data_IF_613350865815
#
_entry.id   IF_613350865815
#
_cell.length_a   1.000
_cell.length_b   1.000
_cell.length_c   1.000
_cell.angle_alpha   90.00
_cell.angle_beta   90.00
_cell.angle_gamma   90.00
#
_symmetry.space_group_name_H-M   'P 1'
#
loop_
_entity.id
_entity.type
_entity.pdbx_description
1 polymer ?
#
# COMPACT_ATOMS: atom_id res chain seq x y z
N UNK A 1 23.34 43.19 -57.59
CA UNK A 1 23.37 43.00 -56.18
C UNK A 1 22.96 41.39 -56.00
N UNK A 2 22.61 40.64 -56.09
CA UNK A 2 21.79 39.06 -56.47
C UNK A 2 23.46 38.07 -55.93
N UNK A 3 24.44 38.20 -56.56
CA UNK A 3 25.99 37.21 -56.57
C UNK A 3 26.35 37.20 -54.78
N UNK A 4 26.71 38.59 -54.89
CA UNK A 4 27.13 38.99 -53.55
C UNK A 4 26.38 37.88 -52.68
N UNK A 5 24.95 38.13 -51.97
CA UNK A 5 24.00 37.19 -51.37
C UNK A 5 24.20 35.82 -50.98
N UNK A 6 24.65 35.03 -52.40
CA UNK A 6 24.68 33.78 -52.35
C UNK A 6 25.80 33.08 -51.61
N UNK A 7 26.96 33.87 -51.89
CA UNK A 7 28.53 33.58 -51.26
C UNK A 7 28.02 33.81 -49.86
N UNK A 8 27.39 34.35 -49.38
CA UNK A 8 27.64 34.49 -47.73
C UNK A 8 26.67 33.73 -47.37
N UNK A 9 25.65 32.93 -47.61
CA UNK A 9 25.13 32.10 -47.35
C UNK A 9 25.65 31.26 -47.29
N UNK A 10 26.00 30.52 -48.26
CA UNK A 10 27.00 29.45 -48.80
C UNK A 10 28.16 29.09 -47.52
N UNK A 11 28.78 30.37 -47.27
CA UNK A 11 29.77 30.10 -46.12
C UNK A 11 29.62 30.05 -44.64
N UNK A 12 28.18 30.72 -44.32
CA UNK A 12 27.17 30.18 -43.49
C UNK A 12 26.82 29.05 -42.90
N UNK A 13 26.37 28.40 -43.98
CA UNK A 13 25.91 27.03 -44.33
C UNK A 13 27.16 26.10 -43.91
N UNK A 14 28.49 26.11 -44.53
CA UNK A 14 29.36 25.58 -44.58
C UNK A 14 29.98 25.80 -43.28
N UNK A 15 30.00 26.47 -41.70
CA UNK A 15 30.70 27.40 -41.23
C UNK A 15 29.51 26.46 -39.88
N UNK A 16 28.00 26.71 -40.03
CA UNK A 16 26.97 25.56 -38.91
C UNK A 16 27.61 24.57 -39.44
N UNK A 17 27.96 23.57 -40.15
CA UNK A 17 28.19 22.80 -40.51
C UNK A 17 28.83 22.04 -40.17
N UNK A 18 30.35 22.75 -40.40
CA UNK A 18 31.64 22.22 -39.59
C UNK A 18 31.69 22.55 -37.75
N UNK A 19 30.57 23.21 -37.46
CA UNK A 19 30.47 23.38 -36.03
C UNK A 19 29.94 22.56 -35.16
N UNK A 20 28.50 22.14 -36.46
CA UNK A 20 27.75 20.68 -35.71
C UNK A 20 28.39 19.88 -35.53
N UNK A 21 29.31 19.41 -36.60
CA UNK A 21 30.62 18.40 -36.59
C UNK A 21 31.73 18.34 -35.99
N UNK A 22 31.70 19.67 -35.04
CA UNK A 22 33.12 20.32 -33.92
C UNK A 22 32.32 19.53 -32.21
N UNK A 23 31.29 20.12 -32.43
CA UNK A 23 30.11 20.31 -31.39
C UNK A 23 29.90 18.45 -30.76
N UNK A 24 29.77 17.29 -32.09
CA UNK A 24 29.57 16.03 -32.05
C UNK A 24 30.62 14.78 -31.68
N UNK A 25 31.99 15.60 -32.03
CA UNK A 25 33.15 14.70 -31.80
C UNK A 25 33.41 15.41 -30.49
N UNK A 26 32.30 15.96 -28.91
CA UNK A 26 33.37 15.60 -27.78
C UNK A 26 31.88 15.36 -26.99
N UNK A 27 30.75 14.78 -27.49
CA UNK A 27 29.98 13.78 -26.48
C UNK A 27 30.64 12.97 -26.41
N UNK A 28 30.65 12.34 -25.56
CA UNK A 28 30.58 10.58 -25.45
C UNK A 28 29.77 10.10 -26.26
N UNK A 29 29.67 9.02 -26.85
CA UNK A 29 28.39 8.12 -27.49
C UNK A 29 28.19 7.49 -26.20
N UNK A 30 26.90 8.15 -25.45
CA UNK A 30 26.10 7.32 -24.52
C UNK A 30 25.39 6.58 -25.41
N UNK A 31 25.32 5.73 -25.76
CA UNK A 31 24.79 4.41 -26.05
C UNK A 31 23.96 3.85 -24.86
N UNK A 32 22.78 3.54 -25.28
CA UNK A 32 21.93 3.30 -24.33
C UNK A 32 22.65 1.98 -23.68
N UNK A 33 22.88 1.91 -22.39
CA UNK A 33 23.21 0.45 -21.77
C UNK A 33 22.24 -0.62 -21.95
N UNK A 34 21.02 -0.09 -22.23
CA UNK A 34 20.10 -1.58 -22.50
C UNK A 34 20.27 -2.43 -24.01
N UNK A 35 20.75 -1.07 -25.14
CA UNK A 35 21.04 -1.68 -26.44
C UNK A 35 22.85 -2.13 -26.13
N UNK A 36 23.80 -2.34 -25.26
CA UNK A 36 24.98 -2.76 -25.62
C UNK A 36 24.87 -4.11 -24.47
N UNK A 37 23.96 -4.06 -23.69
CA UNK A 37 24.59 -5.28 -22.21
C UNK A 37 23.11 -6.36 -23.37
N UNK A 38 22.22 -5.84 -23.59
CA UNK A 38 20.75 -6.83 -23.97
C UNK A 38 20.17 -6.53 -22.72
N UNK A 39 18.82 -7.46 -22.82
CA UNK A 39 17.86 -7.43 -21.78
C UNK A 39 18.75 -8.25 -20.66
N UNK A 40 19.13 -9.41 -20.76
CA UNK A 40 19.24 -10.45 -19.74
C UNK A 40 20.15 -9.71 -18.99
N UNK A 41 21.00 -9.25 -19.28
CA UNK A 41 22.06 -8.78 -18.77
C UNK A 41 21.71 -7.22 -17.76
N UNK A 42 20.79 -6.76 -18.63
CA UNK A 42 20.24 -5.58 -18.03
C UNK A 42 18.98 -6.19 -16.73
N UNK A 43 18.41 -7.01 -17.14
CA UNK A 43 17.60 -7.64 -15.69
C UNK A 43 18.45 -7.86 -14.73
N UNK A 44 19.75 -8.45 -14.84
CA UNK A 44 20.48 -8.28 -13.42
C UNK A 44 21.08 -7.19 -12.71
N UNK A 45 20.82 -6.19 -13.64
CA UNK A 45 21.52 -4.85 -13.33
C UNK A 45 20.15 -4.57 -12.68
N UNK A 46 19.25 -4.52 -13.01
CA UNK A 46 18.12 -3.43 -12.41
C UNK A 46 17.32 -4.19 -11.09
N UNK A 47 18.24 -5.81 -10.97
CA UNK A 47 17.77 -6.67 -10.11
C UNK A 47 17.94 -6.02 -8.84
N UNK A 48 19.66 -5.60 -8.70
CA UNK A 48 20.31 -4.93 -7.50
C UNK A 48 19.69 -3.59 -6.90
N UNK A 49 18.47 -2.52 -8.01
CA UNK A 49 17.93 -1.67 -7.62
C UNK A 49 17.30 -1.79 -6.40
N UNK A 50 17.04 -0.77 -5.37
CA UNK A 50 15.45 -0.85 -4.76
C UNK A 50 14.19 -0.69 -5.47
N UNK A 51 13.16 -0.94 -5.15
CA UNK A 51 11.80 -1.02 -5.44
C UNK A 51 11.78 0.65 -6.23
N UNK A 52 12.18 1.71 -5.44
CA UNK A 52 11.86 2.97 -6.17
C UNK A 52 13.00 3.53 -7.02
N UNK A 53 14.13 3.28 -7.44
CA UNK A 53 14.69 3.24 -8.63
C UNK A 53 14.37 2.60 -9.48
N UNK A 54 13.82 1.39 -9.39
CA UNK A 54 13.49 0.40 -10.51
C UNK A 54 12.34 1.25 -10.99
N UNK A 55 11.49 1.27 -10.16
CA UNK A 55 10.16 2.53 -10.65
C UNK A 55 10.56 3.81 -11.20
N UNK A 56 11.61 4.48 -11.04
CA UNK A 56 12.20 5.18 -12.61
C UNK A 56 12.42 4.93 -13.62
N UNK A 57 13.14 3.95 -13.33
CA UNK A 57 13.38 3.16 -14.72
C UNK A 57 12.16 2.77 -15.91
N UNK A 58 10.93 2.49 -14.98
CA UNK A 58 10.10 2.86 -16.19
C UNK A 58 9.29 3.73 -16.71
N UNK A 59 9.76 5.06 -16.56
CA UNK A 59 9.79 6.43 -17.01
C UNK A 59 10.93 6.61 -18.07
N UNK A 60 11.80 6.17 -18.30
CA UNK A 60 12.90 6.23 -19.22
C UNK A 60 12.99 6.65 -20.13
N UNK A 61 12.25 4.84 -20.71
CA UNK A 61 11.72 5.17 -22.21
C UNK A 61 10.78 3.67 -22.46
N UNK A 62 10.20 3.36 -23.38
CA UNK A 62 9.21 2.68 -23.71
C UNK A 62 10.31 1.13 -23.81
N UNK A 63 11.28 0.86 -24.11
CA UNK A 63 11.96 -0.18 -24.27
C UNK A 63 12.63 -0.48 -22.34
N UNK A 64 12.86 0.46 -21.90
CA UNK A 64 13.52 0.23 -20.29
C UNK A 64 11.62 0.49 -19.78
N UNK A 65 11.04 0.54 -19.85
CA UNK A 65 9.57 -0.12 -19.77
C UNK A 65 8.96 -1.31 -19.35
N UNK A 66 9.56 -2.01 -20.97
CA UNK A 66 9.39 -3.14 -20.96
C UNK A 66 10.31 -4.16 -20.12
N UNK A 67 11.27 -3.67 -20.14
CA UNK A 67 12.39 -4.30 -19.06
C UNK A 67 12.06 -4.33 -17.49
N UNK A 68 12.09 -3.11 -17.29
CA UNK A 68 11.93 -2.55 -15.67
C UNK A 68 10.31 -3.11 -15.39
N UNK A 69 9.14 -3.50 -15.77
CA UNK A 69 7.96 -4.12 -15.44
C UNK A 69 8.13 -5.33 -15.53
N UNK A 70 9.09 -5.91 -15.58
CA UNK A 70 8.99 -7.48 -15.68
C UNK A 70 8.56 -8.22 -14.37
N UNK A 71 8.03 -9.08 -14.15
CA UNK A 71 8.06 -9.89 -13.39
C UNK A 71 8.54 -10.66 -12.18
N UNK A 72 9.65 -10.97 -12.92
CA UNK A 72 11.17 -11.70 -12.28
C UNK A 72 11.68 -10.77 -11.75
N UNK A 73 11.87 -9.17 -11.99
CA UNK A 73 12.38 -7.85 -10.74
C UNK A 73 11.60 -7.96 -10.02
N UNK A 74 10.13 -7.80 -9.85
CA UNK A 74 8.64 -7.36 -9.36
C UNK A 74 8.38 -8.19 -8.27
N UNK A 75 8.78 -9.53 -8.60
CA UNK A 75 8.56 -10.84 -7.42
C UNK A 75 9.51 -10.77 -5.93
N UNK A 76 10.71 -10.86 -6.34
CA UNK A 76 11.65 -10.33 -5.27
C UNK A 76 11.33 -8.66 -4.52
N UNK A 77 11.14 -8.14 -5.14
CA UNK A 77 10.04 -6.65 -4.25
C UNK A 77 8.66 -6.68 -3.89
N UNK A 78 8.06 -7.66 -4.21
CA UNK A 78 6.99 -7.88 -3.38
C UNK A 78 6.98 -8.64 -2.07
N UNK A 79 8.17 -9.60 -2.17
CA UNK A 79 8.38 -10.61 -1.13
C UNK A 79 9.07 -9.63 -0.40
N UNK A 80 10.20 -8.73 -0.85
CA UNK A 80 10.56 -7.68 0.30
C UNK A 80 10.02 -6.75 0.88
N UNK A 81 8.88 -6.41 -0.09
CA UNK A 81 7.47 -5.57 0.64
C UNK A 81 6.63 -6.16 1.62
N UNK A 82 6.18 -7.55 1.70
CA UNK A 82 5.37 -8.27 2.67
C UNK A 82 5.76 -9.26 3.40
N UNK A 83 7.54 -8.76 3.57
CA UNK A 83 8.65 -9.42 4.32
C UNK A 83 7.76 -8.73 5.87
N UNK A 84 7.12 -9.00 6.91
CA UNK A 84 6.94 -8.55 8.43
C UNK A 84 5.78 -7.58 8.60
N UNK A 85 5.02 -7.79 7.20
CA UNK A 85 3.50 -7.37 7.11
C UNK A 85 2.92 -8.01 7.81
N UNK A 86 1.37 -7.43 8.47
CA UNK A 86 0.27 -8.08 9.42
C UNK A 86 -0.57 -8.71 8.00
N UNK A 87 -0.90 -7.84 7.85
CA UNK A 87 -1.86 -7.92 6.52
C UNK A 87 -1.31 -8.22 4.89
N UNK A 88 -1.82 -8.81 4.10
CA UNK A 88 -1.20 -9.00 2.52
C UNK A 88 -2.92 -8.60 2.11
N UNK A 89 -2.85 -7.64 1.42
CA UNK A 89 -4.31 -7.14 0.62
C UNK A 89 -4.54 -8.03 -0.11
N UNK A 90 -5.92 -9.10 -0.65
CA UNK A 90 -6.46 -9.39 -1.07
C UNK A 90 -6.59 -9.69 -2.48
N UNK A 91 -6.60 -8.24 -3.21
CA UNK A 91 -6.40 -7.45 -4.65
C UNK A 91 -5.12 -7.67 -5.32
N UNK A 92 -4.13 -7.81 -3.95
CA UNK A 92 -2.57 -7.85 -4.52
C UNK A 92 -2.31 -9.57 -4.85
N UNK A 93 -2.98 -10.75 -4.41
CA UNK A 93 -3.24 -11.65 -4.54
C UNK A 93 -3.82 -12.72 -5.62
N UNK A 94 -4.66 -11.45 -6.48
CA UNK A 94 -5.71 -11.92 -7.16
C UNK A 94 -4.91 -12.62 -9.06
N UNK A 95 -5.26 -13.86 -9.17
CA UNK A 95 -4.62 -14.52 -10.14
C UNK A 95 -4.80 -13.87 -11.58
N UNK A 96 -3.72 -13.71 -12.37
CA UNK A 96 -3.18 -12.91 -13.47
C UNK A 96 -2.71 -11.49 -13.39
N UNK A 97 -2.63 -11.06 -12.22
CA UNK A 97 -2.19 -9.54 -12.26
C UNK A 97 -0.66 -9.44 -12.31
N UNK A 98 0.30 -8.30 -12.39
CA UNK A 98 1.11 -8.46 -12.97
C UNK A 98 1.80 -8.30 -11.39
N UNK A 99 3.12 -8.57 -11.00
CA UNK A 99 3.78 -8.69 -9.67
C UNK A 99 4.12 -6.57 -9.69
N UNK A 100 4.67 -6.19 -10.62
CA UNK A 100 4.37 -4.36 -10.76
C UNK A 100 3.03 -3.99 -9.97
N UNK A 101 1.75 -4.40 -10.35
CA UNK A 101 0.67 -4.56 -9.87
C UNK A 101 0.73 -4.80 -8.41
N UNK A 102 0.87 -5.89 -8.08
CA UNK A 102 0.24 -6.65 -6.92
C UNK A 102 1.27 -5.92 -5.94
N UNK A 103 2.94 -5.30 -6.45
CA UNK A 103 3.22 -4.57 -5.19
C UNK A 103 2.92 -3.13 -5.25
N UNK A 104 2.18 -2.47 -6.27
CA UNK A 104 1.80 -1.16 -6.32
C UNK A 104 0.32 -1.18 -5.40
N UNK A 105 -0.54 -1.92 -6.03
CA UNK A 105 -1.91 -2.69 -4.49
C UNK A 105 -1.20 -2.64 -3.45
N UNK A 106 -0.55 -3.37 -3.47
CA UNK A 106 -0.13 -3.16 -1.82
C UNK A 106 0.56 -2.11 -1.22
N UNK A 107 1.29 -1.08 -1.77
CA UNK A 107 1.52 0.08 -1.23
C UNK A 107 0.59 0.91 -1.08
N UNK A 108 -0.51 1.05 -1.94
CA UNK A 108 -1.55 1.72 -1.99
C UNK A 108 -2.85 1.20 -0.71
N UNK A 109 -2.82 0.61 -1.07
CA UNK A 109 -3.82 -0.42 0.21
C UNK A 109 -2.69 -0.30 1.70
N UNK A 110 -1.58 -0.56 2.15
CA UNK A 110 -0.94 -0.19 3.02
C UNK A 110 -1.21 1.45 3.72
N UNK A 111 -1.43 2.57 2.64
CA UNK A 111 -1.98 3.81 2.94
C UNK A 111 -3.16 4.25 3.09
N UNK A 112 -3.97 3.33 2.83
CA UNK A 112 -5.57 3.74 3.50
C UNK A 112 -5.66 3.93 4.90
N UNK A 113 -6.90 4.90 5.27
CA UNK A 113 -7.55 5.44 6.82
C UNK A 113 -8.81 4.76 6.78
N UNK A 114 -9.18 4.44 5.30
CA UNK A 114 -10.83 3.84 5.16
C UNK A 114 -11.00 2.27 5.61
N UNK A 115 -11.45 1.50 6.69
CA UNK A 115 -11.79 0.53 6.70
C UNK A 115 -13.10 0.16 6.54
N UNK A 116 -12.94 -0.88 5.59
CA UNK A 116 -14.65 -1.70 5.10
C UNK A 116 -14.80 -2.83 5.16
N UNK A 117 -15.82 -3.67 5.51
CA UNK A 117 -16.33 -4.49 6.21
C UNK A 117 -15.88 -5.74 5.57
N UNK A 118 -15.00 -6.07 4.66
CA UNK A 118 -14.20 -6.70 4.44
C UNK A 118 -12.76 -6.96 5.35
N UNK A 119 -12.59 -5.89 5.74
CA UNK A 119 -11.21 -5.66 6.64
C UNK A 119 -12.20 -5.82 8.41
N UNK A 120 -12.94 -5.43 8.59
CA UNK A 120 -13.54 -6.08 10.25
C UNK A 120 -13.67 -7.41 9.81
N UNK A 121 -14.48 -8.15 9.00
CA UNK A 121 -14.28 -9.95 8.64
C UNK A 121 -13.48 -10.70 8.83
N UNK A 122 -12.31 -10.11 7.78
CA UNK A 122 -11.62 -10.78 7.24
C UNK A 122 -10.36 -11.21 8.88
N UNK A 123 -10.28 -10.23 10.00
CA UNK A 123 -9.47 -10.67 10.71
C UNK A 123 -9.88 -10.81 12.28
N UNK A 124 -9.23 -11.70 13.12
CA UNK A 124 -9.50 -11.50 14.37
C UNK A 124 -8.72 -10.48 14.96
N UNK A 125 -9.76 -9.79 15.46
CA UNK A 125 -9.61 -8.61 16.84
C UNK A 125 -8.98 -8.84 18.20
N UNK A 126 -7.90 -8.29 18.60
CA UNK A 126 -7.38 -7.78 20.02
C UNK A 126 -8.24 -6.88 20.34
N UNK A 127 -9.15 -7.24 21.58
CA UNK A 127 -9.59 -6.08 22.26
C UNK A 127 -8.88 -6.02 23.54
N UNK A 128 -9.35 -4.44 23.96
CA UNK A 128 -8.33 -4.38 25.27
C UNK A 128 -8.85 -3.02 25.83
N UNK A 129 -8.79 -2.55 26.77
CA UNK A 129 -9.56 -1.35 27.49
C UNK A 129 -8.28 -0.43 27.81
N UNK A 130 -8.56 0.78 27.19
CA UNK A 130 -7.47 1.86 27.97
C UNK A 130 -7.28 2.01 29.39
N UNK A 131 -6.47 2.84 29.79
CA UNK A 131 -5.94 3.21 31.32
C UNK A 131 -7.10 4.15 31.85
N UNK A 132 -7.50 4.75 30.98
CA UNK A 132 -9.01 5.87 31.00
C UNK A 132 -10.07 5.13 31.45
N UNK A 133 -9.88 3.71 30.78
CA UNK A 133 -11.37 2.98 30.83
C UNK A 133 -11.41 3.05 32.86
N UNK A 134 -13.51 3.12 32.66
CA UNK A 134 -13.32 2.51 34.74
C UNK A 134 -12.96 1.18 34.77
N UNK A 135 -12.48 1.28 36.49
CA UNK A 135 -11.71 0.06 37.07
C UNK A 135 -12.49 -0.98 36.64
N UNK A 136 -13.53 -0.71 37.69
CA UNK A 136 -14.66 -2.43 36.85
C UNK A 136 -14.24 -2.50 34.93
N UNK A 137 -13.84 -2.23 34.25
CA UNK A 137 -14.10 -2.78 32.96
C UNK A 137 -12.47 -3.34 33.04
N UNK A 138 -11.43 -2.28 33.56
CA UNK A 138 -9.96 -3.09 33.30
C UNK A 138 -10.20 -4.62 34.52
N UNK A 139 -10.59 -4.50 35.59
CA UNK A 139 -10.94 -5.89 36.00
C UNK A 139 -11.42 -6.62 35.34
N UNK A 140 -12.23 -6.78 34.44
CA UNK A 140 -12.60 -7.73 33.17
C UNK A 140 -11.71 -7.83 32.41
N UNK A 141 -10.69 -6.88 32.04
CA UNK A 141 -9.62 -7.33 31.05
C UNK A 141 -8.46 -8.13 31.44
N UNK A 142 -8.25 -9.44 30.78
CA UNK A 142 -7.03 -9.83 31.18
C UNK A 142 -6.27 -8.85 31.22
N UNK A 143 -5.57 -8.63 29.43
CA UNK A 143 -4.35 -7.15 29.29
C UNK A 143 -4.11 -6.44 30.85
N UNK A 144 -5.10 -5.70 31.77
CA UNK A 144 -4.39 -5.27 32.54
C UNK A 144 -4.27 -6.09 33.93
N UNK A 145 -5.16 -7.24 34.29
CA UNK A 145 -4.68 -8.59 34.75
C UNK A 145 -3.39 -9.40 34.37
N UNK A 146 -3.05 -9.13 33.82
CA UNK A 146 -1.72 -10.18 32.96
C UNK A 146 -2.13 -11.91 33.47
N UNK A 147 -3.15 -12.45 33.66
CA UNK A 147 -3.55 -13.42 33.72
C UNK A 147 -4.75 -14.33 32.99
N UNK A 148 -4.49 -14.02 31.96
CA UNK A 148 -5.20 -14.97 30.70
C UNK A 148 -4.70 -14.41 29.34
N UNK A 149 -5.25 -14.79 28.69
CA UNK A 149 -5.32 -14.65 26.95
C UNK A 149 -6.24 -13.27 26.55
N UNK A 150 -5.53 -12.29 25.75
CA UNK A 150 -6.03 -11.59 24.92
C UNK A 150 -7.33 -11.91 24.62
N UNK A 151 -8.47 -10.75 25.02
CA UNK A 151 -9.80 -10.92 24.43
C UNK A 151 -9.91 -10.50 22.84
N UNK A 152 -10.56 -11.76 22.23
CA UNK A 152 -10.97 -11.51 20.91
C UNK A 152 -12.21 -11.17 20.04
N UNK A 153 -12.17 -10.60 19.53
CA UNK A 153 -13.28 -10.07 18.73
C UNK A 153 -13.83 -10.16 17.18
N UNK A 154 -14.77 -10.64 16.58
CA UNK A 154 -14.93 -11.31 15.55
C UNK A 154 -16.01 -10.61 15.02
N UNK A 155 -16.22 -10.04 13.93
CA UNK A 155 -17.37 -9.14 13.09
C UNK A 155 -17.68 -9.91 12.08
N UNK A 156 -18.89 -9.63 11.90
CA UNK A 156 -19.79 -10.63 10.75
C UNK A 156 -19.97 -10.25 10.01
N UNK A 157 -20.26 -10.74 8.61
CA UNK A 157 -20.84 -9.64 7.26
C UNK A 157 -22.41 -9.18 7.48
N UNK A 158 -23.13 -10.14 8.32
CA UNK A 158 -24.90 -9.76 9.02
C UNK A 158 -24.89 -8.36 10.14
N UNK A 159 -23.18 -7.37 10.25
CA UNK A 159 -23.12 -6.67 10.91
C UNK A 159 -23.31 -7.01 12.71
N UNK A 160 -23.32 -7.97 13.20
CA UNK A 160 -23.18 -8.09 14.25
C UNK A 160 -21.67 -8.76 14.90
N UNK A 161 -21.01 -8.90 16.03
CA UNK A 161 -19.99 -8.90 16.42
C UNK A 161 -19.97 -10.19 17.79
N UNK A 162 -19.34 -11.10 17.41
CA UNK A 162 -19.06 -12.03 18.57
C UNK A 162 -17.88 -11.71 19.46
N UNK A 163 -17.26 -12.80 20.60
CA UNK A 163 -16.33 -12.77 21.47
C UNK A 163 -15.84 -14.36 21.60
N UNK A 164 -14.66 -14.53 22.38
CA UNK A 164 -14.59 -15.63 22.53
C UNK A 164 -15.49 -16.37 24.14
N UNK A 165 -15.79 -17.76 24.21
CA UNK A 165 -16.37 -17.92 25.04
C UNK A 165 -16.07 -17.78 26.58
N UNK A 166 -16.77 -17.25 27.12
CA UNK A 166 -16.51 -16.77 28.91
C UNK A 166 -16.11 -15.41 29.02
N UNK A 167 -15.76 -14.38 27.76
CA UNK A 167 -15.75 -13.40 27.85
C UNK A 167 -16.87 -12.70 28.47
N UNK A 168 -16.55 -11.48 29.83
CA UNK A 168 -17.19 -11.77 30.97
C UNK A 168 -17.42 -9.78 30.54
N UNK A 169 -16.54 -9.61 29.63
CA UNK A 169 -17.26 -7.75 29.07
C UNK A 169 -18.27 -7.23 28.48
N UNK A 170 -18.50 -8.63 27.35
CA UNK A 170 -20.17 -9.00 26.59
C UNK A 170 -21.01 -9.52 27.17
N UNK A 171 -21.21 -10.20 28.34
CA UNK A 171 -21.84 -10.79 29.13
C UNK A 171 -22.98 -11.85 28.63
N UNK A 172 -22.71 -12.36 27.47
CA UNK A 172 -23.87 -12.34 26.34
C UNK A 172 -24.67 -11.81 25.37
N UNK A 173 -24.45 -10.51 25.93
CA UNK A 173 -24.95 -9.54 25.23
C UNK A 173 -25.24 -9.24 23.58
N UNK A 174 -26.07 -9.57 22.55
CA UNK A 174 -25.81 -9.39 21.28
C UNK A 174 -24.75 -8.07 21.04
N UNK A 175 -24.30 -8.06 20.36
CA UNK A 175 -22.89 -6.83 19.92
C UNK A 175 -23.57 -6.51 17.79
N UNK A 176 -23.81 -5.57 18.06
CA UNK A 176 -24.00 -5.08 16.22
C UNK A 176 -22.84 -4.21 16.04
N UNK A 177 -22.38 -3.75 14.67
CA UNK A 177 -21.51 -2.92 14.42
C UNK A 177 -21.83 -2.46 13.00
N UNK A 178 -21.27 -0.64 13.04
CA UNK A 178 -21.25 0.08 11.82
C UNK A 178 -20.19 0.80 11.65
N UNK A 179 -19.81 0.50 10.55
CA UNK A 179 -18.97 1.53 9.58
C UNK A 179 -19.78 2.87 9.39
N UNK A 180 -19.43 3.84 9.66
CA UNK A 180 -20.32 5.56 9.54
C UNK A 180 -19.01 6.05 8.52
N UNK A 181 -19.32 6.18 7.58
CA UNK A 181 -18.85 7.37 6.52
C UNK A 181 -19.86 8.51 6.06
N UNK A 182 -19.08 9.89 6.71
CA UNK A 182 -19.50 10.86 6.36
C UNK A 182 -19.12 12.22 5.25
N UNK A 183 -19.58 12.23 4.47
CA UNK A 183 -19.39 12.44 3.05
C UNK A 183 -19.98 14.33 2.77
N UNK A 184 -18.87 15.53 2.82
CA UNK A 184 -19.34 17.10 2.74
C UNK A 184 -19.55 16.68 1.11
N UNK A 185 -19.76 17.74 0.26
CA UNK A 185 -19.57 18.71 -1.37
C UNK A 185 -18.10 18.26 -1.39
N UNK A 186 -18.08 17.84 -2.57
CA UNK A 186 -17.14 17.64 -3.80
C UNK A 186 -16.08 15.99 -3.01
N UNK A 187 -16.81 15.19 -2.15
CA UNK A 187 -16.65 13.97 -1.97
C UNK A 187 -15.73 13.44 -1.15
N UNK A 188 -15.20 14.87 -0.40
CA UNK A 188 -14.59 14.97 0.60
C UNK A 188 -15.16 13.82 1.94
N UNK A 189 -14.42 13.06 2.73
CA UNK A 189 -14.86 12.46 3.75
C UNK A 189 -14.52 13.61 5.27
N UNK A 190 -15.40 13.74 5.94
CA UNK A 190 -15.67 14.17 6.98
C UNK A 190 -15.77 13.72 8.09
N UNK A 191 -15.87 12.62 7.99
CA UNK A 191 -15.70 11.31 9.20
C UNK A 191 -15.80 9.80 8.79
N UNK A 192 -14.90 9.26 9.20
CA UNK A 192 -14.79 8.03 8.70
C UNK A 192 -14.84 7.10 10.11
N UNK A 193 -15.54 5.88 11.04
CA UNK A 193 -15.35 5.27 11.90
C UNK A 193 -16.06 4.45 12.12
N UNK A 194 -15.71 3.09 12.80
CA UNK A 194 -16.31 2.07 13.58
C UNK A 194 -17.23 2.23 14.69
N UNK A 195 -18.34 2.62 14.58
CA UNK A 195 -19.11 2.14 15.74
C UNK A 195 -19.94 0.74 16.36
N UNK A 196 -19.23 0.38 17.74
CA UNK A 196 -19.96 -1.05 18.44
C UNK A 196 -21.50 -0.34 18.83
N UNK A 197 -22.42 -0.73 19.22
CA UNK A 197 -23.76 -0.81 19.73
C UNK A 197 -23.63 0.71 19.52
N UNK A 198 -24.61 1.18 20.78
CA UNK A 198 -24.66 2.75 21.09
C UNK A 198 -22.77 3.36 21.98
N UNK A 199 -21.62 2.72 21.77
CA UNK A 199 -20.53 2.78 22.72
C UNK A 199 -19.95 4.13 21.92
N UNK A 200 -18.77 5.12 21.93
CA UNK A 200 -18.45 5.99 22.00
C UNK A 200 -17.41 5.27 20.40
N UNK A 201 -17.87 6.39 19.28
CA UNK A 201 -16.86 5.90 17.70
C UNK A 201 -15.65 5.20 18.20
N UNK A 202 -15.06 4.63 17.19
CA UNK A 202 -13.86 4.37 16.56
C UNK A 202 -13.20 4.70 15.91
N UNK A 203 -12.07 5.79 16.24
CA UNK A 203 -11.00 6.76 14.86
C UNK A 203 -9.93 4.59 14.43
N UNK A 204 -10.36 5.22 13.36
CA UNK A 204 -9.63 3.87 11.85
C UNK A 204 -8.34 4.47 11.78
N UNK A 205 -7.39 3.80 12.32
CA UNK A 205 -5.64 3.60 11.23
C UNK A 205 -5.25 2.65 10.81
N UNK A 206 -4.37 3.31 10.08
CA UNK A 206 -3.23 1.59 9.82
C UNK A 206 -1.39 2.05 9.90
N UNK A 207 -1.56 0.85 10.46
CA UNK A 207 0.05 1.01 11.35
C UNK A 207 1.17 0.84 9.96
N UNK A 208 1.99 0.97 9.73
CA UNK A 208 3.24 0.22 9.66
C UNK A 208 3.62 -0.68 8.98
N UNK A 209 3.19 -1.58 9.63
CA UNK A 209 3.23 -3.44 9.16
C UNK A 209 2.33 -3.57 8.64
N UNK A 210 1.12 -2.81 8.47
CA UNK A 210 -0.01 -3.04 7.46
C UNK A 210 -1.61 -3.52 8.64
N UNK A 211 -1.49 -3.67 10.07
CA UNK A 211 -2.34 -4.11 10.76
C UNK A 211 -3.03 -2.36 10.84
N UNK A 212 -4.50 -3.25 11.59
CA UNK A 212 -5.24 -1.62 11.46
C UNK A 212 -5.47 -1.86 13.21
N UNK A 213 -6.21 -0.62 13.51
CA UNK A 213 -6.23 -0.13 15.12
C UNK A 213 -7.65 0.26 14.79
N UNK A 214 -8.45 0.33 15.77
CA UNK A 214 -9.38 0.96 15.66
C UNK A 214 -9.50 1.81 17.76
N UNK A 215 -9.85 2.65 17.65
CA UNK A 215 -9.41 2.97 19.04
C UNK A 215 -10.09 4.44 19.50
N UNK A 216 -10.66 4.58 20.79
CA UNK A 216 -10.70 5.41 21.03
C UNK A 216 -10.27 5.99 22.94
N UNK A 217 -10.88 6.97 23.55
CA UNK A 217 -10.19 7.02 24.95
C UNK A 217 -10.48 5.87 25.70
N UNK A 218 -11.23 5.14 25.32
CA UNK A 218 -12.28 3.79 26.82
C UNK A 218 -11.32 2.94 26.25
N UNK A 219 -11.43 2.18 25.32
CA UNK A 219 -10.60 0.81 24.57
C UNK A 219 -10.21 1.01 23.07
N UNK A 220 -9.31 -0.22 22.76
CA UNK A 220 -8.75 -0.22 21.77
C UNK A 220 -9.28 -1.73 20.99
N UNK A 221 -8.85 -1.69 19.34
CA UNK A 221 -9.45 -2.95 19.04
C UNK A 221 -7.93 -2.73 17.95
N UNK A 222 -7.12 -3.91 18.00
CA UNK A 222 -6.19 -4.14 17.23
C UNK A 222 -6.20 -5.52 16.55
N UNK A 223 -6.19 -5.41 15.01
CA UNK A 223 -5.96 -6.68 13.69
C UNK A 223 -4.79 -7.76 14.30
N UNK A 224 -5.31 -9.24 14.13
CA UNK A 224 -3.93 -9.85 14.68
C UNK A 224 -3.50 -10.19 13.66
N UNK A 225 -1.82 -10.21 13.41
CA UNK A 225 -1.37 -10.37 12.25
C UNK A 225 -1.37 -11.96 11.48
N UNK A 226 -2.41 -12.06 10.29
CA UNK A 226 -2.83 -13.25 9.18
C UNK A 226 -1.75 -12.56 8.25
N UNK A 227 -0.87 -12.17 7.52
CA UNK A 227 -0.21 -12.46 5.74
C UNK A 227 -0.14 -13.57 5.75
N UNK A 228 -0.42 -14.96 6.16
CA UNK A 228 -0.37 -16.01 5.72
C UNK A 228 -1.67 -16.61 5.48
N UNK A 229 -2.69 -15.71 5.65
CA UNK A 229 -4.06 -15.83 5.33
C UNK A 229 -4.12 -16.57 3.49
N UNK A 230 -4.50 -17.29 3.41
CA UNK A 230 -4.69 -17.33 1.64
C UNK A 230 -5.87 -16.31 1.31
N UNK A 231 -5.36 -16.16 -0.22
CA UNK A 231 -6.17 -15.45 -0.80
C UNK A 231 -6.43 -13.75 -0.41
N UNK A 232 -5.08 -13.34 0.57
CA UNK A 232 -5.23 -12.38 1.59
C UNK A 232 -6.45 -11.79 2.50
N UNK A 233 -5.88 -10.52 2.47
CA UNK A 233 -7.65 -10.02 3.62
C UNK A 233 -7.49 -8.75 2.85
N UNK A 234 -9.26 -7.98 3.14
CA UNK A 234 -9.71 -6.51 2.82
C UNK A 234 -10.86 -6.59 1.01
N UNK A 235 -10.79 -5.40 0.70
CA UNK A 235 -11.88 -5.60 -0.06
C UNK A 235 -10.79 -6.20 -1.53
N UNK A 236 -11.39 -6.82 -2.47
CA UNK A 236 -11.84 -6.99 -3.74
C UNK A 236 -11.24 -5.77 -4.59
N UNK A 237 -11.84 -4.24 -4.52
CA UNK A 237 -11.33 -3.30 -5.49
C UNK A 237 -10.70 -2.64 -4.63
N UNK A 238 -10.08 -1.19 -5.60
CA UNK A 238 -9.40 -0.50 -5.37
C UNK A 238 -10.31 1.21 -4.15
N UNK A 239 -9.95 1.23 -2.74
CA UNK A 239 -10.52 2.21 -1.88
C UNK A 239 -10.25 3.37 -2.12
N UNK A 240 -10.28 4.48 -2.20
CA UNK A 240 -9.57 5.87 -2.87
C UNK A 240 -10.02 6.32 -1.23
#
# INVERSE_FOLDING_TARGET
MEEGLALVVERKGKKRKRKKMREDRGRPFCQDPLDVLGRDLMLRVLNNLDARSLALCLVVSRTWNRVASSDLLWTSKCEELWCGKAHIPRLSLVQGISKLDAYSLSVMDGKRNRIMRDDLCDHVWEFHFTKAAPEYWRNLDPYWKGNGPPMHRYFHPDGSQTADPGDKVWGGHESCYSIVTSIIGEGKIREHYVRINRWRPLAVSRKQDWSWEMTNNLFCYSSIPDAYKEGGTGPLFLVM
#
